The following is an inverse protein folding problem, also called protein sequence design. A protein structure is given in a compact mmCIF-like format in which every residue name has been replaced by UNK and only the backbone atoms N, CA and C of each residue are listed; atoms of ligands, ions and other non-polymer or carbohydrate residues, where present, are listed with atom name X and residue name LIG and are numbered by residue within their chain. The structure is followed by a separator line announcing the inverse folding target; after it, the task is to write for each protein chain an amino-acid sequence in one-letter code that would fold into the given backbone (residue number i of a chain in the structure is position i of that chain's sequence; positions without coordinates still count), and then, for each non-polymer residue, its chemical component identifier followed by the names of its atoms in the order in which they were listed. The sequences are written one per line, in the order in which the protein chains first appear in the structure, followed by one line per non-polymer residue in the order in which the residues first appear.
data_IF_737733611223
#
_entry.id   IF_737733611223
#
_cell.length_a   1.000
_cell.length_b   1.000
_cell.length_c   1.000
_cell.angle_alpha   90.00
_cell.angle_beta   90.00
_cell.angle_gamma   90.00
#
_symmetry.space_group_name_H-M   'P 1'
#
loop_
_entity.id
_entity.type
_entity.pdbx_description
1 polymer ?
#
# COMPACT_ATOMS: atom_id res chain seq x y z
N UNK A 1 20.94 -21.81 -8.93
CA UNK A 1 20.44 -22.45 -7.74
C UNK A 1 20.96 -21.57 -6.73
N UNK A 2 20.40 -21.63 -5.46
CA UNK A 2 20.84 -20.69 -4.79
C UNK A 2 20.75 -21.28 -3.16
N UNK A 3 22.26 -21.18 -2.70
CA UNK A 3 22.18 -22.07 -1.51
C UNK A 3 21.88 -20.75 -0.22
N UNK A 4 21.28 -21.33 0.65
CA UNK A 4 21.01 -21.15 1.88
C UNK A 4 22.64 -20.63 3.01
N UNK A 5 22.86 -19.86 3.80
CA UNK A 5 23.39 -20.02 4.81
C UNK A 5 23.72 -20.94 5.32
N UNK A 6 22.50 -22.18 6.07
CA UNK A 6 22.67 -23.08 6.67
C UNK A 6 22.96 -24.64 5.88
N UNK A 7 23.69 -24.19 4.77
CA UNK A 7 23.89 -25.51 4.00
C UNK A 7 22.82 -26.44 3.64
N UNK A 8 21.28 -25.84 3.82
CA UNK A 8 20.49 -27.00 3.17
C UNK A 8 19.60 -26.50 1.71
N UNK A 9 19.50 -27.12 0.74
CA UNK A 9 19.14 -27.25 -0.46
C UNK A 9 17.76 -26.40 -0.89
N UNK A 10 18.27 -24.91 -0.87
CA UNK A 10 16.27 -24.66 -1.18
C UNK A 10 15.89 -24.30 -2.44
N UNK A 11 14.86 -25.41 -2.68
CA UNK A 11 14.33 -26.03 -4.00
C UNK A 11 13.33 -24.43 -4.38
N UNK A 12 14.27 -23.83 -5.49
CA UNK A 12 13.54 -22.70 -5.93
C UNK A 12 12.61 -23.07 -6.67
N UNK A 13 11.01 -23.66 -7.09
CA UNK A 13 10.41 -23.33 -7.69
C UNK A 13 9.94 -22.56 -8.70
N UNK A 14 10.51 -22.17 -9.84
CA UNK A 14 10.52 -21.31 -10.64
C UNK A 14 9.57 -21.48 -11.37
N UNK A 15 8.11 -21.18 -11.70
CA UNK A 15 7.15 -20.85 -12.30
C UNK A 15 7.22 -19.71 -13.74
N UNK A 16 7.05 -20.32 -14.94
CA UNK A 16 7.48 -19.59 -15.78
C UNK A 16 6.01 -19.44 -16.36
N UNK A 17 5.35 -18.32 -16.82
CA UNK A 17 4.29 -17.87 -16.86
C UNK A 17 4.29 -17.28 -18.65
N UNK A 18 3.49 -18.04 -19.24
CA UNK A 18 3.06 -17.54 -20.71
C UNK A 18 3.03 -16.08 -20.87
N UNK A 19 3.38 -15.30 -21.69
CA UNK A 19 2.61 -14.11 -22.20
C UNK A 19 1.22 -13.75 -21.69
N UNK A 20 0.25 -14.33 -22.10
CA UNK A 20 -0.97 -14.46 -21.78
C UNK A 20 -1.93 -14.18 -20.75
N UNK A 21 -0.91 -15.40 -19.86
CA UNK A 21 -0.79 -15.17 -18.23
C UNK A 21 -0.11 -14.11 -17.60
N UNK A 22 0.53 -13.31 -18.05
CA UNK A 22 1.57 -12.09 -17.23
C UNK A 22 0.44 -10.90 -17.36
N UNK A 23 -0.12 -10.90 -19.60
CA UNK A 23 -1.15 -9.98 -19.74
C UNK A 23 -2.37 -10.13 -18.79
N UNK A 24 -3.21 -11.42 -18.52
CA UNK A 24 -4.09 -10.99 -17.63
C UNK A 24 -3.72 -10.71 -15.87
N UNK A 25 -2.40 -11.46 -15.25
CA UNK A 25 -2.03 -10.80 -14.12
C UNK A 25 -1.98 -8.86 -14.35
N UNK A 26 -1.26 -8.35 -15.16
CA UNK A 26 -1.06 -6.99 -15.13
C UNK A 26 -2.86 -6.47 -15.86
N UNK A 27 -3.43 -7.05 -16.65
CA UNK A 27 -5.20 -6.15 -16.01
C UNK A 27 -5.62 -6.49 -15.03
N UNK A 28 -5.21 -6.99 -13.86
CA UNK A 28 -6.00 -7.42 -12.76
C UNK A 28 -4.95 -6.37 -11.95
N UNK A 29 -3.75 -6.57 -11.84
CA UNK A 29 -3.00 -5.93 -10.94
C UNK A 29 -2.39 -4.56 -11.24
N UNK A 30 -1.91 -4.01 -12.14
CA UNK A 30 -1.57 -3.21 -12.63
C UNK A 30 -0.65 -3.95 -13.13
N UNK A 31 0.80 -3.39 -13.88
CA UNK A 31 2.20 -3.84 -14.09
C UNK A 31 2.74 -3.50 -12.75
N UNK A 32 4.37 -4.52 -12.38
CA UNK A 32 5.14 -3.97 -11.19
C UNK A 32 5.75 -2.73 -11.51
N UNK A 33 5.14 -1.61 -10.16
CA UNK A 33 5.87 -0.38 -10.36
C UNK A 33 4.48 1.06 -10.37
N UNK A 34 3.64 0.34 -10.99
CA UNK A 34 2.37 0.84 -11.27
C UNK A 34 1.35 0.74 -10.16
N UNK A 35 0.16 1.88 -10.03
CA UNK A 35 -0.69 1.86 -9.14
C UNK A 35 -1.70 0.73 -10.08
N UNK A 36 -1.96 -0.32 -9.25
CA UNK A 36 -3.32 -0.82 -9.79
C UNK A 36 -4.21 -0.71 -10.14
N UNK A 37 -4.84 -0.55 -11.20
CA UNK A 37 -5.94 -0.08 -12.14
C UNK A 37 -7.58 -0.52 -11.19
N UNK A 38 -8.35 0.58 -10.90
CA UNK A 38 -9.36 0.43 -10.32
C UNK A 38 -9.34 0.23 -8.85
N UNK A 39 -8.29 -0.02 -8.26
CA UNK A 39 -8.03 -0.03 -6.75
C UNK A 39 -7.31 1.69 -6.47
N UNK A 40 -8.44 2.56 -5.53
CA UNK A 40 -8.24 3.84 -4.74
C UNK A 40 -7.22 3.54 -3.75
N UNK A 41 -6.13 4.35 -3.84
CA UNK A 41 -5.17 4.63 -2.99
C UNK A 41 -5.62 4.25 -1.77
N UNK A 42 -4.72 3.39 -1.08
CA UNK A 42 -4.84 3.37 0.29
C UNK A 42 -5.06 5.18 1.30
N UNK A 43 -6.04 5.01 1.67
CA UNK A 43 -6.41 6.61 2.08
C UNK A 43 -5.11 6.74 2.75
N UNK A 44 -4.42 7.83 3.09
CA UNK A 44 -3.60 8.05 4.16
C UNK A 44 -3.94 8.39 5.03
N UNK A 45 -3.57 7.73 6.19
CA UNK A 45 -4.11 7.60 7.55
C UNK A 45 -3.72 9.23 8.13
N UNK A 46 -4.62 10.28 8.18
CA UNK A 46 -3.99 11.75 8.38
C UNK A 46 -4.49 11.08 9.80
N UNK A 47 -3.60 10.99 10.47
CA UNK A 47 -3.57 11.32 12.36
C UNK A 47 -3.70 12.88 12.63
N UNK A 48 -2.58 13.12 11.81
CA UNK A 48 -3.11 15.07 11.72
C UNK A 48 -4.11 16.17 11.50
N UNK A 49 -4.98 14.97 10.44
CA UNK A 49 -6.45 15.92 10.43
C UNK A 49 -7.00 15.76 11.60
N UNK A 50 -7.01 14.65 12.70
CA UNK A 50 -8.00 14.13 13.82
C UNK A 50 -7.18 14.89 14.88
N UNK A 51 -6.12 15.30 14.83
CA UNK A 51 -5.28 15.88 15.87
C UNK A 51 -6.04 17.62 15.88
N UNK A 52 -5.87 17.89 14.58
CA UNK A 52 -6.58 19.46 14.39
C UNK A 52 -8.05 19.62 14.20
N UNK A 53 -8.64 18.69 14.01
CA UNK A 53 -10.07 18.58 14.61
C UNK A 53 -10.37 18.74 15.69
N UNK A 54 -9.57 18.07 16.56
CA UNK A 54 -9.49 17.85 18.12
C UNK A 54 -9.17 19.11 18.88
N UNK A 55 -8.32 19.79 18.24
CA UNK A 55 -7.58 21.09 18.61
C UNK A 55 -9.00 22.74 18.47
N UNK A 56 -9.36 22.42 17.00
CA UNK A 56 -10.31 23.09 16.56
C UNK A 56 -11.79 23.11 17.18
N UNK A 57 -11.83 22.61 18.14
CA UNK A 57 -13.06 21.84 18.72
C UNK A 57 -12.84 22.84 20.40
N UNK A 58 -11.53 22.94 20.53
CA UNK A 58 -11.22 22.98 21.56
C UNK A 58 -11.06 24.77 21.75
N UNK A 59 -11.20 25.20 20.71
CA UNK A 59 -10.97 26.46 20.86
C UNK A 59 -11.95 27.58 20.30
N UNK A 60 -13.26 26.87 20.65
CA UNK A 60 -14.55 27.76 20.01
C UNK A 60 -15.04 28.52 21.71
N UNK A 61 -14.95 27.94 22.75
CA UNK A 61 -14.80 28.25 24.00
C UNK A 61 -14.25 29.61 24.27
N UNK A 62 -13.13 29.82 23.59
CA UNK A 62 -12.01 31.19 23.81
C UNK A 62 -12.17 32.49 23.12
N UNK A 63 -13.22 32.87 21.74
CA UNK A 63 -13.99 33.58 21.25
C UNK A 63 -15.55 34.28 21.54
N UNK A 64 -15.97 34.00 22.48
CA UNK A 64 -16.95 34.81 23.47
C UNK A 64 -16.39 35.17 24.57
N UNK A 65 -15.96 37.03 23.90
CA UNK A 65 -15.66 37.29 24.56
C UNK A 65 -17.13 38.56 24.09
N UNK A 66 -17.86 38.77 25.42
CA UNK A 66 -18.81 39.92 25.29
C UNK A 66 -19.71 39.98 23.95
#
# INVERSE_FOLDING_TARGET
MSFNKDGGYKIINSYQLSPQQLEQIHKKYGRPGEMAPGLPAKKKRNRLDATLAAMDRRNKDIITFD
#
